data_IF_525043077017
#
_entry.id   IF_525043077017
#
_cell.length_a   1.000
_cell.length_b   1.000
_cell.length_c   1.000
_cell.angle_alpha   90.00
_cell.angle_beta   90.00
_cell.angle_gamma   90.00
#
_symmetry.space_group_name_H-M   'P 1'
#
loop_
_entity.id
_entity.type
_entity.pdbx_description
1 polymer ?
#
# COMPACT_ATOMS: atom_id res chain seq x y z
N UNK A 1 -52.26 -11.86 -65.81
CA UNK A 1 -53.14 -13.07 -65.19
C UNK A 1 -51.43 -14.09 -64.57
N UNK A 2 -51.53 -14.20 -63.30
CA UNK A 2 -50.73 -15.22 -62.52
C UNK A 2 -49.29 -15.09 -62.02
N UNK A 3 -49.67 -14.40 -60.64
CA UNK A 3 -48.87 -15.04 -59.17
C UNK A 3 -48.00 -15.80 -59.57
N UNK A 4 -46.74 -15.37 -58.94
CA UNK A 4 -45.78 -16.49 -58.49
C UNK A 4 -44.96 -16.09 -57.52
N UNK A 5 -45.42 -16.91 -56.01
CA UNK A 5 -44.68 -17.15 -54.71
C UNK A 5 -43.66 -16.63 -54.70
N UNK A 6 -43.63 -15.74 -53.12
CA UNK A 6 -42.91 -15.85 -51.90
C UNK A 6 -41.71 -16.54 -51.85
N UNK A 7 -40.64 -16.02 -51.74
CA UNK A 7 -39.68 -16.02 -51.12
C UNK A 7 -39.39 -15.62 -49.59
N UNK A 8 -39.53 -15.46 -48.03
CA UNK A 8 -39.35 -14.98 -47.37
C UNK A 8 -38.22 -14.36 -46.94
N UNK A 9 -37.76 -13.95 -47.19
CA UNK A 9 -36.03 -13.83 -46.75
C UNK A 9 -36.24 -13.63 -44.93
N UNK A 10 -36.00 -14.08 -44.34
CA UNK A 10 -35.50 -14.07 -42.68
C UNK A 10 -34.45 -13.94 -42.57
N UNK A 11 -34.53 -11.98 -42.22
CA UNK A 11 -32.53 -11.67 -41.89
C UNK A 11 -33.24 -11.85 -40.62
N UNK A 12 -32.52 -13.05 -39.76
CA UNK A 12 -31.86 -13.31 -38.88
C UNK A 12 -31.14 -12.12 -38.69
N UNK A 13 -31.56 -10.79 -37.69
CA UNK A 13 -30.97 -9.79 -37.04
C UNK A 13 -30.02 -10.54 -36.10
N UNK A 14 -28.88 -10.96 -35.98
CA UNK A 14 -28.18 -11.56 -34.82
C UNK A 14 -27.82 -10.31 -34.23
N UNK A 15 -28.24 -9.99 -33.17
CA UNK A 15 -27.78 -8.95 -32.16
C UNK A 15 -26.79 -9.39 -31.35
N UNK A 16 -25.35 -8.95 -31.82
CA UNK A 16 -24.37 -9.33 -31.04
C UNK A 16 -24.56 -8.61 -29.64
N UNK A 17 -24.77 -8.99 -28.82
CA UNK A 17 -24.88 -9.22 -27.77
C UNK A 17 -23.01 -8.53 -27.51
N UNK A 18 -22.56 -7.91 -27.21
CA UNK A 18 -21.26 -7.39 -26.60
C UNK A 18 -21.33 -7.71 -25.30
N UNK A 19 -21.41 -8.69 -24.42
CA UNK A 19 -20.80 -9.21 -23.22
C UNK A 19 -19.83 -7.63 -22.73
N UNK A 20 -20.15 -7.06 -22.18
CA UNK A 20 -19.35 -5.78 -21.78
C UNK A 20 -18.74 -6.56 -20.52
N UNK A 21 -17.27 -6.99 -20.85
CA UNK A 21 -16.65 -7.63 -19.27
C UNK A 21 -16.80 -6.35 -18.69
N UNK A 22 -17.21 -6.48 -17.49
CA UNK A 22 -17.20 -5.91 -16.12
C UNK A 22 -15.71 -5.75 -15.88
N UNK A 23 -14.48 -5.45 -16.34
CA UNK A 23 -13.17 -5.52 -15.97
C UNK A 23 -13.28 -4.28 -14.60
N UNK A 24 -13.79 -5.54 -13.57
CA UNK A 24 -12.67 -4.95 -11.78
C UNK A 24 -11.60 -4.08 -12.81
N UNK A 25 -11.47 -2.90 -12.64
CA UNK A 25 -9.86 -2.55 -12.74
C UNK A 25 -9.08 -2.30 -11.64
N UNK A 26 -8.99 -3.89 -11.34
CA UNK A 26 -7.84 -3.92 -10.57
C UNK A 26 -6.88 -3.21 -10.47
N UNK A 27 -6.28 -1.96 -9.73
CA UNK A 27 -5.33 -1.09 -10.33
C UNK A 27 -3.71 -2.10 -9.77
N UNK A 28 -3.44 -2.73 -11.29
CA UNK A 28 -1.91 -3.58 -11.09
C UNK A 28 -0.84 -3.22 -10.19
N UNK A 29 -1.31 -3.25 -8.95
CA UNK A 29 -0.01 -2.09 -8.48
C UNK A 29 1.60 -2.51 -8.82
N UNK A 30 2.38 -2.04 -8.83
CA UNK A 30 3.80 -2.24 -9.04
C UNK A 30 4.03 -2.73 -7.30
N UNK A 31 4.93 -4.16 -7.54
CA UNK A 31 5.19 -4.50 -6.06
C UNK A 31 7.09 -4.42 -6.18
N UNK A 32 7.31 -3.82 -5.00
CA UNK A 32 8.20 -3.04 -4.81
C UNK A 32 8.80 -3.15 -3.38
N UNK A 33 8.15 -4.40 -2.96
CA UNK A 33 8.69 -5.00 -1.58
C UNK A 33 9.74 -5.20 -1.22
N UNK A 34 10.46 -4.66 -0.73
CA UNK A 34 12.15 -4.90 -0.04
C UNK A 34 12.94 -4.31 -1.03
N UNK A 35 12.17 -3.03 -1.59
CA UNK A 35 13.59 -2.20 -2.79
C UNK A 35 12.85 -1.23 -2.62
N UNK A 36 13.43 -0.27 -1.65
CA UNK A 36 13.29 1.15 -1.04
C UNK A 36 13.54 2.57 -2.30
N UNK A 37 15.03 1.82 -2.83
CA UNK A 37 15.69 2.80 -3.79
C UNK A 37 14.22 3.12 -4.86
N UNK A 38 14.07 1.69 -5.51
CA UNK A 38 12.82 1.97 -6.84
C UNK A 38 11.96 2.45 -6.29
N UNK A 39 11.56 2.38 -5.06
CA UNK A 39 9.90 3.03 -4.62
C UNK A 39 10.29 4.67 -4.88
N UNK A 40 11.56 5.14 -3.96
CA UNK A 40 11.96 6.82 -4.36
C UNK A 40 11.75 7.31 -5.52
N UNK A 41 12.03 6.20 -6.73
CA UNK A 41 11.81 6.43 -8.37
C UNK A 41 10.23 6.80 -8.50
N UNK A 42 9.67 6.23 -8.01
CA UNK A 42 7.84 6.12 -8.18
C UNK A 42 7.61 8.01 -7.47
N UNK A 43 7.72 7.78 -6.06
CA UNK A 43 6.72 8.33 -5.29
C UNK A 43 7.52 8.81 -4.00
N UNK A 44 7.83 10.27 -3.62
CA UNK A 44 8.77 10.97 -2.76
C UNK A 44 8.18 11.05 -1.33
N UNK A 45 8.17 11.25 -0.20
CA UNK A 45 7.35 11.44 0.86
C UNK A 45 7.30 13.20 1.15
N UNK A 46 5.82 13.13 0.76
CA UNK A 46 5.74 14.97 0.85
C UNK A 46 5.61 15.11 2.63
N UNK A 47 4.52 14.32 3.35
CA UNK A 47 4.67 14.43 4.81
C UNK A 47 4.89 13.13 5.36
N UNK A 48 6.01 13.10 6.25
CA UNK A 48 6.04 12.11 7.30
C UNK A 48 5.78 12.81 8.99
N UNK A 49 5.17 11.53 9.01
CA UNK A 49 4.51 12.03 10.78
C UNK A 49 4.98 11.19 11.70
N UNK A 50 6.16 11.10 12.65
CA UNK A 50 6.20 10.54 13.77
C UNK A 50 5.51 9.97 14.46
N UNK A 51 5.46 8.45 14.85
CA UNK A 51 4.85 7.97 16.25
C UNK A 51 5.10 8.16 17.08
N UNK A 52 4.11 8.66 17.85
CA UNK A 52 3.50 9.00 19.39
C UNK A 52 4.94 8.08 20.07
N UNK A 53 5.35 8.00 21.29
CA UNK A 53 5.77 6.67 21.82
C UNK A 53 5.15 6.24 22.64
N UNK A 54 4.82 5.25 23.18
CA UNK A 54 4.01 4.62 24.05
C UNK A 54 4.25 5.30 25.70
N UNK A 55 3.28 5.62 26.41
CA UNK A 55 3.83 6.04 27.55
C UNK A 55 4.69 4.94 28.73
N UNK A 56 4.29 3.78 28.62
CA UNK A 56 4.38 2.77 29.09
C UNK A 56 5.62 1.84 28.58
N UNK A 57 6.39 2.21 27.46
CA UNK A 57 7.20 1.39 27.00
C UNK A 57 8.37 2.87 26.82
N UNK A 58 7.69 3.93 26.88
CA UNK A 58 9.03 5.53 27.23
C UNK A 58 9.57 4.80 28.63
N UNK A 59 8.45 4.87 29.91
CA UNK A 59 9.00 4.82 31.67
C UNK A 59 9.85 3.35 31.41
N UNK A 60 9.48 2.46 31.42
CA UNK A 60 10.27 0.81 31.00
C UNK A 60 11.60 1.04 30.54
N UNK A 61 11.87 2.12 29.52
CA UNK A 61 13.17 2.18 28.82
C UNK A 61 13.08 1.12 27.17
N UNK A 62 11.72 0.70 27.10
CA UNK A 62 11.68 -0.65 25.98
C UNK A 62 11.53 0.44 24.39
N UNK A 63 12.42 -0.04 23.72
CA UNK A 63 13.10 -0.05 22.36
C UNK A 63 12.60 -0.59 21.01
N UNK A 64 12.01 -0.25 20.23
CA UNK A 64 11.27 -1.32 18.93
C UNK A 64 11.25 -0.96 17.90
N UNK A 65 10.52 -1.52 16.80
CA UNK A 65 10.00 -0.97 15.26
C UNK A 65 8.74 -1.86 15.16
N UNK A 66 8.06 -1.01 14.10
CA UNK A 66 7.33 -2.24 13.57
C UNK A 66 7.22 -1.80 11.87
N UNK A 67 6.90 -2.78 11.49
CA UNK A 67 7.49 -2.79 9.81
C UNK A 67 5.87 -3.09 8.62
N UNK A 68 5.27 -1.80 8.48
CA UNK A 68 4.10 -2.03 7.43
C UNK A 68 4.62 -2.99 5.96
N UNK A 69 3.66 -3.51 5.60
CA UNK A 69 3.16 -3.81 4.05
C UNK A 69 2.22 -2.75 3.82
N UNK A 70 2.43 -1.80 2.72
CA UNK A 70 1.51 -1.04 2.40
C UNK A 70 1.43 -0.43 0.77
N UNK A 71 0.23 -0.55 0.41
CA UNK A 71 0.52 0.02 -1.03
C UNK A 71 -0.03 1.94 -0.84
N UNK A 72 1.27 2.21 -1.52
CA UNK A 72 0.93 4.14 -1.71
C UNK A 72 -0.19 3.80 -3.25
N UNK A 73 -1.27 4.43 -3.11
CA UNK A 73 -2.41 4.49 -4.09
C UNK A 73 -1.89 5.75 -4.70
N UNK A 74 -2.54 5.84 -5.88
CA UNK A 74 -2.50 7.02 -7.14
C UNK A 74 -3.00 8.70 -6.35
N UNK A 75 -3.27 8.45 -4.88
CA UNK A 75 -3.45 9.96 -4.48
C UNK A 75 -2.27 10.16 -3.05
N UNK A 76 -1.11 9.08 -3.25
CA UNK A 76 0.07 9.02 -3.04
C UNK A 76 -0.49 8.70 -1.52
N UNK A 77 -1.64 8.08 -1.04
CA UNK A 77 -1.81 7.28 0.41
C UNK A 77 -1.73 6.30 0.49
N UNK A 78 -1.22 5.73 2.25
CA UNK A 78 -1.10 4.29 2.48
C UNK A 78 -2.29 3.53 2.63
N UNK A 79 -2.22 3.04 1.53
CA UNK A 79 -3.82 1.76 1.83
C UNK A 79 -3.31 0.63 2.33
N UNK A 80 -4.25 -0.25 2.93
CA UNK A 80 -3.55 -1.76 3.29
C UNK A 80 -2.33 -2.19 4.31
N UNK A 81 -2.56 -1.16 5.03
CA UNK A 81 -1.47 -1.36 5.75
C UNK A 81 -1.62 -2.47 6.73
N UNK A 82 -0.66 -3.64 6.59
CA UNK A 82 -0.42 -4.66 7.22
C UNK A 82 0.80 -4.71 8.07
N UNK A 83 1.16 -4.98 9.23
CA UNK A 83 2.27 -5.15 10.32
C UNK A 83 3.15 -6.64 9.60
N UNK A 84 3.86 -6.60 9.31
CA UNK A 84 4.74 -7.85 8.86
C UNK A 84 6.03 -8.30 10.03
N UNK A 85 6.42 -7.20 10.63
CA UNK A 85 6.99 -7.32 11.60
C UNK A 85 6.98 -6.41 12.62
N UNK A 86 7.17 -6.72 14.24
CA UNK A 86 6.87 -5.73 15.15
C UNK A 86 7.84 -6.32 16.57
N UNK A 87 8.36 -5.43 17.02
CA UNK A 87 9.36 -5.65 18.16
C UNK A 87 8.77 -4.39 19.28
N UNK A 88 9.01 -5.42 20.83
CA UNK A 88 8.86 -6.69 21.43
C UNK A 88 7.08 -6.80 21.12
N UNK A 89 6.87 -7.68 20.41
CA UNK A 89 5.19 -8.00 20.62
C UNK A 89 4.93 -7.19 19.89
N UNK A 90 3.35 -6.54 20.20
CA UNK A 90 2.65 -5.56 19.40
C UNK A 90 2.86 -4.49 20.34
N UNK A 91 3.52 -3.86 21.36
CA UNK A 91 3.81 -2.96 22.22
C UNK A 91 3.94 -1.51 21.14
N UNK A 92 4.06 -1.65 19.87
CA UNK A 92 4.15 -0.22 19.34
C UNK A 92 3.06 -0.01 18.57
N UNK A 93 1.95 -0.95 17.83
CA UNK A 93 1.62 -1.46 16.82
C UNK A 93 0.66 -0.33 16.73
N UNK A 94 -0.13 0.05 17.90
CA UNK A 94 -1.13 1.26 17.39
C UNK A 94 -0.60 2.10 17.00
N UNK A 95 0.10 2.84 17.97
CA UNK A 95 0.84 3.99 17.22
C UNK A 95 1.86 4.52 16.09
N UNK A 96 2.24 3.35 15.32
CA UNK A 96 3.09 2.81 14.81
C UNK A 96 1.75 3.07 13.44
N UNK A 97 0.68 2.67 13.58
CA UNK A 97 -0.08 2.29 12.63
C UNK A 97 -1.32 4.00 12.86
N UNK A 98 -0.74 4.75 13.98
CA UNK A 98 -1.66 6.00 14.27
C UNK A 98 -1.16 7.17 12.88
N UNK A 99 0.67 7.00 13.37
CA UNK A 99 1.10 7.53 12.40
C UNK A 99 1.39 7.31 10.94
N UNK A 100 1.69 5.86 10.57
CA UNK A 100 1.53 5.99 9.20
C UNK A 100 0.27 6.22 8.32
N UNK A 101 -0.75 6.28 8.87
CA UNK A 101 -1.94 6.48 8.19
C UNK A 101 -2.21 7.73 7.59
N UNK A 102 -1.31 8.18 8.26
CA UNK A 102 -1.31 10.33 8.19
C UNK A 102 -0.08 10.84 7.68
N UNK A 103 0.92 9.60 6.39
CA UNK A 103 1.65 9.80 5.97
C UNK A 103 1.22 10.17 4.42
N UNK A 104 1.97 11.10 3.39
CA UNK A 104 1.72 11.41 2.47
C UNK A 104 2.77 11.44 1.69
N UNK A 105 2.60 10.56 0.29
CA UNK A 105 3.02 10.97 -0.86
C UNK A 105 2.88 11.68 -1.80
N UNK A 106 4.23 12.46 -2.49
CA UNK A 106 3.70 13.03 -3.98
C UNK A 106 4.27 12.37 -5.28
N UNK A 107 3.81 12.36 -6.29
CA UNK A 107 4.00 11.38 -7.46
C UNK A 107 5.94 12.13 -7.79
N UNK A 108 6.74 10.99 -7.59
CA UNK A 108 8.20 11.54 -8.26
C UNK A 108 8.13 12.20 -10.16
N UNK A 109 8.60 12.69 -10.61
CA UNK A 109 9.00 13.20 -12.29
C UNK A 109 8.45 11.65 -12.90
N UNK A 110 9.08 10.84 -12.60
CA UNK A 110 9.01 9.48 -13.64
C UNK A 110 7.46 8.75 -13.13
N UNK A 111 6.78 9.00 -12.04
CA UNK A 111 5.54 8.60 -12.05
C UNK A 111 4.38 9.21 -12.58
N UNK A 112 4.68 9.65 -13.86
CA UNK A 112 3.69 10.76 -14.42
C UNK A 112 2.37 10.15 -14.68
N UNK A 113 2.03 8.61 -13.99
CA UNK A 113 0.70 8.04 -14.47
C UNK A 113 0.12 7.48 -12.76
N UNK A 114 1.06 8.27 -11.92
CA UNK A 114 0.56 7.99 -10.27
C UNK A 114 0.40 6.36 -10.47
N UNK A 115 1.20 5.42 -10.63
CA UNK A 115 1.30 4.05 -10.81
C UNK A 115 1.36 3.64 -9.26
N UNK A 116 0.60 2.73 -8.50
CA UNK A 116 0.29 2.26 -6.94
C UNK A 116 1.44 1.63 -7.16
N UNK A 117 1.96 1.67 -6.13
CA UNK A 117 3.44 0.83 -5.59
C UNK A 117 2.88 0.26 -4.01
N UNK A 118 3.26 -1.19 -4.26
CA UNK A 118 3.50 -2.22 -3.12
C UNK A 118 4.60 -1.79 -2.43
N UNK A 119 5.01 -1.41 -1.24
CA UNK A 119 6.03 -1.19 -0.43
C UNK A 119 6.16 -2.08 0.81
N UNK A 120 7.06 -1.76 1.44
CA UNK A 120 7.22 -2.46 2.94
C UNK A 120 8.21 -0.92 3.73
N UNK A 121 7.57 -0.09 4.87
CA UNK A 121 7.81 0.82 5.56
C UNK A 121 8.19 0.35 6.74
N UNK A 122 9.25 0.71 7.59
CA UNK A 122 9.61 0.29 8.88
C UNK A 122 9.55 1.89 10.30
N UNK A 123 8.96 1.86 11.01
CA UNK A 123 8.85 2.64 11.93
C UNK A 123 10.05 2.20 13.39
N UNK A 124 10.61 3.05 13.56
CA UNK A 124 11.72 3.12 14.76
C UNK A 124 11.56 3.81 15.92
N UNK A 125 11.28 3.42 16.97
CA UNK A 125 10.75 3.39 18.36
C UNK A 125 12.12 3.39 19.23
N UNK A 126 13.10 4.45 19.26
CA UNK A 126 14.26 4.10 20.42
C UNK A 126 13.98 6.01 21.53
N UNK A 127 15.06 5.30 22.62
CA UNK A 127 14.74 6.01 23.84
C UNK A 127 16.34 5.81 24.22
N UNK A 128 16.72 7.21 24.92
CA UNK A 128 18.20 7.43 25.34
C UNK A 128 18.36 6.20 26.43
N UNK A 129 17.23 6.11 27.31
CA UNK A 129 17.18 4.97 28.68
C UNK A 129 16.86 3.57 28.01
N UNK A 130 16.89 3.03 26.65
CA UNK A 130 16.28 1.63 26.30
C UNK A 130 17.37 0.61 26.82
N UNK A 131 16.40 -0.02 27.73
CA UNK A 131 17.14 -1.39 28.31
C UNK A 131 16.71 -2.66 27.99
N UNK A 132 16.50 -2.94 26.32
CA UNK A 132 16.81 -3.61 25.60
C UNK A 132 17.08 -3.34 24.56
N UNK A 133 18.18 -2.47 24.38
CA UNK A 133 19.00 -1.99 22.93
C UNK A 133 19.61 -2.92 22.30
N UNK A 134 19.94 -4.15 22.70
CA UNK A 134 20.74 -5.37 22.36
C UNK A 134 19.72 -5.83 21.30
N UNK A 135 18.24 -6.54 21.81
CA UNK A 135 17.35 -7.19 21.32
C UNK A 135 17.05 -6.38 20.39
N UNK A 136 16.42 -4.66 20.52
CA UNK A 136 16.21 -4.04 19.60
C UNK A 136 16.91 -3.77 18.24
N UNK A 137 18.15 -3.89 18.51
CA UNK A 137 19.11 -3.70 16.93
C UNK A 137 19.18 -4.96 16.89
N UNK A 138 18.96 -6.03 17.40
CA UNK A 138 19.25 -7.34 16.36
C UNK A 138 18.20 -7.49 15.67
N UNK A 139 17.07 -7.55 16.28
CA UNK A 139 15.24 -7.32 15.39
C UNK A 139 15.01 -6.17 14.34
N UNK A 140 15.57 -5.05 14.62
CA UNK A 140 15.00 -3.95 13.64
C UNK A 140 16.33 -3.15 13.28
N UNK A 141 17.57 -3.21 13.65
CA UNK A 141 18.87 -2.41 13.09
C UNK A 141 18.08 -1.31 13.33
N UNK A 142 18.50 -0.92 14.53
CA UNK A 142 18.36 0.39 15.27
C UNK A 142 18.74 1.20 16.27
#
# INVERSE_FOLDING_TARGET
>A
MNKSNLLVVSALFALSACSTVNQTVVTESLDLVGNKEAVEKYWVVERKVAPEYPLAAGKNGISGCVEFKLLIDGDGKPQNLTVIKSFPGSTFNKKAYEAMRKWQWTPAASNTQKQPVLTTIQLDFTTQKSVNHAEAYAACKI
#
